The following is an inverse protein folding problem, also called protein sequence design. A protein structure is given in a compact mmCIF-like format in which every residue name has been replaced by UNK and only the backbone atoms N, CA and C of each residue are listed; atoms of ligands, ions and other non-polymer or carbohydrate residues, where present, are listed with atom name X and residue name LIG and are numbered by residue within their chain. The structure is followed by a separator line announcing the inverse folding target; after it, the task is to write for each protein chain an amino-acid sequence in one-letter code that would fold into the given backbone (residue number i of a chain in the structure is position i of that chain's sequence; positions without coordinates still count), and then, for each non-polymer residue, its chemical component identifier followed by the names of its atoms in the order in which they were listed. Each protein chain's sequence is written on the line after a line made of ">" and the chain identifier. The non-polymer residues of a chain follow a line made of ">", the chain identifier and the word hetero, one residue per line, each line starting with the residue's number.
data_IF_902957339796
#
_entry.id   IF_902957339796
#
_cell.length_a   1.000
_cell.length_b   1.000
_cell.length_c   1.000
_cell.angle_alpha   90.00
_cell.angle_beta   90.00
_cell.angle_gamma   90.00
#
_symmetry.space_group_name_H-M   'P 1'
#
loop_
_entity.id
_entity.type
_entity.pdbx_description
1 polymer ?
#
# COMPACT_ATOMS: atom_id res chain seq x y z
N UNK A 1 10.12 -12.84 5.62
CA UNK A 1 11.23 -11.75 6.04
C UNK A 1 12.12 -12.25 6.75
N UNK A 2 13.23 -12.12 7.64
CA UNK A 2 13.47 -12.57 8.79
C UNK A 2 13.29 -12.49 10.01
N UNK A 3 12.22 -11.56 9.71
CA UNK A 3 12.04 -11.44 11.31
C UNK A 3 10.42 -11.91 11.43
N UNK A 4 10.08 -12.65 10.24
CA UNK A 4 8.43 -12.98 10.48
C UNK A 4 7.59 -12.25 9.52
N UNK A 5 7.97 -11.38 9.39
CA UNK A 5 6.82 -10.41 8.42
C UNK A 5 7.06 -10.88 7.14
N UNK A 6 6.08 -10.64 6.30
CA UNK A 6 6.05 -10.93 4.80
C UNK A 6 5.18 -9.19 3.85
N UNK A 7 5.80 -9.65 2.50
CA UNK A 7 4.91 -8.76 1.78
C UNK A 7 4.13 -9.35 0.54
N UNK A 8 2.80 -8.48 0.49
CA UNK A 8 2.01 -8.75 -0.77
C UNK A 8 2.54 -8.13 -1.91
N UNK A 9 1.61 -8.32 -2.93
CA UNK A 9 2.48 -8.01 -4.45
C UNK A 9 1.08 -6.74 -4.50
N UNK A 10 2.12 -6.32 -5.11
CA UNK A 10 1.38 -4.48 -6.04
C UNK A 10 1.11 -4.34 -7.00
N UNK A 11 0.16 -3.47 -7.61
CA UNK A 11 -0.12 -3.16 -8.77
C UNK A 11 0.57 -3.19 -9.44
N UNK A 12 2.33 -2.92 -9.39
CA UNK A 12 3.01 -3.15 -10.40
C UNK A 12 4.01 -5.08 -10.73
N UNK A 13 3.39 -5.58 -10.39
CA UNK A 13 3.40 -7.40 -10.08
C UNK A 13 4.36 -7.39 -9.65
N UNK A 14 4.98 -6.71 -8.26
CA UNK A 14 6.23 -7.01 -7.59
C UNK A 14 5.94 -6.87 -6.09
N UNK A 15 6.58 -7.85 -5.29
CA UNK A 15 6.21 -7.38 -3.73
C UNK A 15 6.78 -6.13 -3.58
N UNK A 16 6.66 -5.62 -2.36
CA UNK A 16 7.40 -4.54 -2.07
C UNK A 16 6.98 -3.03 -2.11
N UNK A 17 7.62 -1.96 -1.70
CA UNK A 17 6.90 -0.78 -2.57
C UNK A 17 7.25 -0.19 -3.32
N UNK A 18 6.00 0.25 -4.00
CA UNK A 18 6.23 0.84 -5.54
C UNK A 18 5.56 2.83 -5.29
N UNK A 19 7.06 3.27 -5.70
CA UNK A 19 6.96 4.40 -5.05
C UNK A 19 5.86 5.33 -6.50
N UNK A 20 5.76 6.67 -6.03
CA UNK A 20 4.59 7.43 -6.80
C UNK A 20 5.23 7.06 -8.04
N UNK A 21 4.60 7.47 -9.44
CA UNK A 21 4.55 7.41 -10.76
C UNK A 21 3.60 8.16 -11.25
N UNK A 22 2.76 9.31 -11.19
CA UNK A 22 1.58 9.91 -11.58
C UNK A 22 1.55 10.47 -13.23
N UNK A 23 1.62 9.84 -13.57
CA UNK A 23 1.36 10.34 -15.78
C UNK A 23 1.92 12.10 -15.62
N UNK A 24 2.52 12.44 -16.53
CA UNK A 24 2.99 13.99 -16.28
C UNK A 24 2.36 14.74 -16.88
N UNK A 25 2.01 15.75 -15.72
CA UNK A 25 1.10 16.67 -16.64
C UNK A 25 -0.73 16.79 -16.19
N UNK A 26 -0.52 15.41 -15.24
CA UNK A 26 -1.94 14.82 -15.23
C UNK A 26 -2.35 15.82 -13.70
N UNK A 27 -1.78 16.89 -13.04
CA UNK A 27 -1.96 17.11 -11.96
C UNK A 27 -1.38 16.12 -10.75
N UNK A 28 -1.39 16.68 -9.77
CA UNK A 28 -1.17 16.14 -8.63
C UNK A 28 -2.36 14.72 -8.68
N UNK A 29 -1.60 13.79 -7.53
CA UNK A 29 -1.98 12.37 -7.19
C UNK A 29 -1.80 12.02 -5.81
N UNK A 30 -2.73 11.41 -5.37
CA UNK A 30 -2.74 11.33 -3.75
C UNK A 30 -2.75 9.96 -3.31
N UNK A 31 -1.71 10.14 -2.24
CA UNK A 31 -0.85 8.63 -2.29
C UNK A 31 -1.28 8.87 -0.50
N UNK A 32 -2.33 7.48 -0.07
CA UNK A 32 -3.21 7.30 1.36
C UNK A 32 -1.66 6.16 1.55
N UNK A 33 -1.19 6.31 2.68
CA UNK A 33 -0.55 5.35 3.77
C UNK A 33 -1.35 5.23 4.96
N UNK A 34 -2.04 3.84 5.05
CA UNK A 34 -2.14 3.44 6.05
C UNK A 34 -2.07 2.16 6.62
N UNK A 35 -2.10 2.64 8.34
CA UNK A 35 -1.32 1.82 9.66
C UNK A 35 -2.92 1.08 9.69
N UNK A 36 -2.09 -0.64 10.15
CA UNK A 36 -3.65 -0.95 11.13
C UNK A 36 -3.12 -1.26 12.26
N UNK A 37 -3.85 -1.58 13.27
CA UNK A 37 -3.62 -2.22 14.54
C UNK A 37 -4.28 -3.48 14.25
N UNK A 38 -3.97 -4.62 14.41
CA UNK A 38 -4.88 -5.85 14.92
C UNK A 38 -5.12 -6.95 15.26
N UNK A 39 -5.95 -7.08 16.36
CA UNK A 39 -5.52 -8.11 17.51
C UNK A 39 -5.73 -9.29 17.52
N UNK A 40 -5.23 -9.91 15.78
CA UNK A 40 -4.57 -11.32 15.66
C UNK A 40 -3.53 -11.29 14.69
N UNK A 41 -2.74 -12.58 14.42
CA UNK A 41 -2.40 -12.91 13.17
C UNK A 41 -2.64 -12.95 11.65
N UNK A 42 -2.75 -12.54 11.19
CA UNK A 42 -2.97 -13.28 9.55
C UNK A 42 -2.56 -13.49 9.32
N UNK A 43 -3.35 -15.04 8.52
CA UNK A 43 -2.65 -16.69 7.67
C UNK A 43 -2.77 -15.80 6.34
N UNK A 44 -1.65 -15.32 5.90
CA UNK A 44 -1.65 -14.79 4.17
C UNK A 44 -0.38 -15.57 3.94
N UNK A 45 -0.37 -16.12 3.18
CA UNK A 45 0.80 -16.31 1.96
C UNK A 45 1.87 -15.09 1.77
N UNK A 46 3.05 -14.88 1.21
CA UNK A 46 3.81 -13.97 0.67
C UNK A 46 3.34 -14.05 -0.55
N UNK A 47 3.28 -12.87 -1.19
CA UNK A 47 2.55 -12.30 -2.87
C UNK A 47 0.85 -12.11 -2.07
N UNK A 48 0.48 -12.04 -1.29
CA UNK A 48 -1.08 -11.71 -1.14
C UNK A 48 -1.37 -10.67 -1.84
N UNK A 49 -2.71 -10.37 -2.67
CA UNK A 49 -3.27 -8.93 -3.12
C UNK A 49 -3.79 -8.53 -1.50
N UNK A 50 -4.23 -6.87 -2.11
CA UNK A 50 -4.27 -6.02 -1.34
C UNK A 50 -6.08 -6.07 -0.67
N UNK A 51 -6.62 -6.57 -1.92
CA UNK A 51 -7.96 -7.45 -1.33
C UNK A 51 -7.96 -8.74 -0.43
N UNK A 52 -7.22 -9.65 -1.13
CA UNK A 52 -7.18 -10.55 -0.09
C UNK A 52 -6.45 -10.34 1.50
N UNK A 53 -5.71 -9.48 1.67
CA UNK A 53 -5.49 -8.49 2.96
C UNK A 53 -6.43 -7.93 3.87
N UNK A 54 -7.09 -7.01 2.62
CA UNK A 54 -8.14 -6.31 3.60
C UNK A 54 -9.53 -6.93 3.82
N UNK A 55 -9.57 -8.08 2.93
CA UNK A 55 -10.49 -9.21 3.67
C UNK A 55 -9.98 -9.90 4.94
N UNK A 56 -9.15 -10.45 5.35
CA UNK A 56 -8.51 -11.10 6.05
C UNK A 56 -8.13 -10.02 7.64
N UNK A 57 -7.90 -8.85 6.97
CA UNK A 57 -8.42 -7.87 8.23
C UNK A 57 -9.79 -7.79 8.60
N UNK A 58 -10.55 -7.85 8.06
CA UNK A 58 -12.15 -7.77 8.29
C UNK A 58 -12.38 -8.28 10.13
N UNK A 59 -13.39 -7.43 10.86
CA UNK A 59 -13.79 -7.80 11.93
C UNK A 59 -12.33 -7.62 12.86
N UNK A 60 -11.01 -7.54 12.64
CA UNK A 60 -9.95 -7.37 13.61
C UNK A 60 -8.87 -6.50 13.23
N UNK A 61 -9.62 -4.96 13.33
CA UNK A 61 -8.89 -4.07 13.19
C UNK A 61 -9.41 -3.08 15.03
N UNK A 62 -8.80 -2.97 15.37
CA UNK A 62 -8.56 -2.49 16.71
C UNK A 62 -8.13 -0.83 16.61
N UNK A 63 -8.00 -0.62 15.98
CA UNK A 63 -7.27 0.97 15.29
C UNK A 63 -6.64 1.30 14.01
N UNK A 64 -6.74 2.52 13.04
CA UNK A 64 -6.35 1.91 12.08
C UNK A 64 -5.81 3.75 12.10
N UNK A 65 -4.82 4.42 11.58
CA UNK A 65 -4.26 5.90 11.49
C UNK A 65 -3.76 5.64 9.69
N UNK A 66 -3.90 7.26 9.07
CA UNK A 66 -3.80 7.56 7.98
C UNK A 66 -2.72 8.76 7.81
N UNK A 67 -1.74 8.71 6.83
CA UNK A 67 -1.26 10.01 5.85
C UNK A 67 -1.31 10.05 4.75
N UNK A 68 -2.05 11.23 3.91
CA UNK A 68 -2.17 11.32 2.85
C UNK A 68 -0.77 11.87 2.24
N UNK A 69 -0.09 12.23 1.08
CA UNK A 69 1.02 12.58 0.40
C UNK A 69 0.74 12.94 -0.91
N UNK A 70 1.00 14.23 -1.03
CA UNK A 70 0.47 14.45 -2.67
C UNK A 70 2.21 14.89 -3.55
N UNK A 71 1.82 13.77 -4.88
CA UNK A 71 3.00 14.21 -5.95
C UNK A 71 2.18 14.04 -7.17
N UNK A 72 3.27 14.97 -7.88
CA UNK A 72 3.18 15.41 -9.27
C UNK A 72 4.06 15.13 -10.04
N UNK A 73 3.94 14.79 -11.14
CA UNK A 73 5.09 14.36 -12.25
C UNK A 73 4.71 16.24 -12.81
N UNK A 74 6.07 17.18 -13.01
CA UNK A 74 6.25 18.28 -14.26
C UNK A 74 5.92 17.47 -15.77
N UNK A 75 5.57 17.68 -16.01
CA UNK A 75 5.36 18.08 -17.66
C UNK A 75 6.88 18.64 -18.04
N UNK A 76 7.73 17.94 -19.09
CA UNK A 76 9.10 18.60 -19.37
C UNK A 76 8.77 19.99 -20.09
N UNK A 77 8.69 21.48 -19.60
CA UNK A 77 8.82 21.92 -20.58
C UNK A 77 9.86 22.18 -22.08
N UNK A 78 9.48 22.28 -23.12
CA UNK A 78 10.28 22.08 -24.45
C UNK A 78 10.75 23.42 -24.03
#
# INVERSE_FOLDING_TARGET
>A
LSDGSCQGVNDFGRTGYGGPCPPPGHGPHRYFFKLYALDTMLDLAPGATKEQLVAAMDGHILAQVEVMGRFERATRRG
#
